data_IF_534358529881
#
_entry.id   IF_534358529881
#
_cell.length_a   1.000
_cell.length_b   1.000
_cell.length_c   1.000
_cell.angle_alpha   90.00
_cell.angle_beta   90.00
_cell.angle_gamma   90.00
#
_symmetry.space_group_name_H-M   'P 1'
#
loop_
_entity.id
_entity.type
_entity.pdbx_description
1 polymer ?
#
# COMPACT_ATOMS: atom_id res chain seq x y z
N UNK A 1 11.85 18.76 -16.90
CA UNK A 1 11.08 18.37 -16.59
C UNK A 1 9.35 18.38 -16.38
N UNK A 2 9.43 19.71 -16.07
CA UNK A 2 7.87 20.48 -15.86
C UNK A 2 7.33 20.53 -17.50
N UNK A 3 7.99 20.79 -18.32
CA UNK A 3 7.41 21.22 -19.71
C UNK A 3 7.48 20.21 -20.67
N UNK A 4 8.03 19.01 -20.19
CA UNK A 4 7.96 17.47 -20.69
C UNK A 4 6.70 17.34 -20.46
N UNK A 5 6.50 16.80 -19.75
CA UNK A 5 5.03 16.75 -18.73
C UNK A 5 3.81 17.57 -19.06
N UNK A 6 4.23 18.79 -19.16
CA UNK A 6 2.86 19.35 -19.91
C UNK A 6 2.80 18.95 -21.27
N UNK A 7 3.45 19.27 -22.10
CA UNK A 7 3.42 19.23 -23.24
C UNK A 7 2.89 17.06 -24.08
N UNK A 8 3.23 16.34 -22.94
CA UNK A 8 2.60 15.15 -22.85
C UNK A 8 1.13 14.61 -22.69
N UNK A 9 0.80 15.82 -21.54
CA UNK A 9 -0.36 15.65 -21.07
C UNK A 9 -1.15 16.48 -22.44
N UNK A 10 -0.98 17.32 -22.66
CA UNK A 10 -1.58 18.40 -23.74
C UNK A 10 -1.81 17.29 -25.06
N UNK A 11 -0.51 16.14 -25.45
CA UNK A 11 -0.65 15.62 -26.72
C UNK A 11 -2.03 14.38 -26.36
N UNK A 12 -1.94 13.59 -25.11
CA UNK A 12 -2.16 12.57 -24.97
C UNK A 12 -3.80 13.06 -24.45
N UNK A 13 -4.60 14.32 -23.91
CA UNK A 13 -5.60 14.95 -23.87
C UNK A 13 -6.21 15.68 -25.05
N UNK A 14 -5.59 16.04 -25.94
CA UNK A 14 -6.26 16.25 -27.57
C UNK A 14 -6.23 14.96 -28.16
N UNK A 15 -5.53 14.26 -27.89
CA UNK A 15 -6.22 12.28 -29.18
C UNK A 15 -7.13 11.85 -28.41
N UNK A 16 -7.32 11.70 -26.82
CA UNK A 16 -8.65 11.30 -26.15
C UNK A 16 -9.51 12.03 -26.42
N UNK A 17 -9.54 13.01 -26.32
CA UNK A 17 -11.06 14.13 -26.46
C UNK A 17 -11.47 13.77 -27.91
N UNK A 18 -10.59 13.80 -28.87
CA UNK A 18 -11.12 14.00 -30.26
C UNK A 18 -11.73 12.83 -30.60
N UNK A 19 -10.62 11.75 -30.23
CA UNK A 19 -11.64 10.06 -29.86
C UNK A 19 -12.60 10.09 -29.59
N UNK A 20 -13.03 10.49 -28.50
CA UNK A 20 -14.46 10.73 -27.65
C UNK A 20 -15.50 11.83 -28.52
N UNK A 21 -14.92 12.82 -28.69
CA UNK A 21 -15.69 13.46 -30.12
C UNK A 21 -15.95 12.60 -31.13
N UNK A 22 -15.17 11.86 -31.74
CA UNK A 22 -15.54 11.35 -33.00
C UNK A 22 -16.97 10.14 -32.65
N UNK A 23 -16.38 9.46 -31.40
CA UNK A 23 -17.57 8.55 -31.15
C UNK A 23 -18.67 9.16 -31.05
N UNK A 24 -19.10 10.28 -30.66
CA UNK A 24 -20.02 10.92 -29.84
C UNK A 24 -20.89 11.57 -31.12
N UNK A 25 -20.03 12.14 -31.91
CA UNK A 25 -20.74 12.56 -33.58
C UNK A 25 -21.01 11.02 -34.10
N UNK A 26 -20.61 10.04 -34.28
CA UNK A 26 -20.78 9.19 -34.81
C UNK A 26 -22.05 8.69 -34.37
N UNK A 27 -22.58 8.42 -32.69
CA UNK A 27 -23.57 8.32 -31.97
C UNK A 27 -25.11 9.44 -32.79
N UNK A 28 -24.71 10.53 -32.46
CA UNK A 28 -25.36 11.98 -33.40
C UNK A 28 -25.97 11.44 -34.43
N UNK A 29 -25.33 10.91 -35.46
CA UNK A 29 -25.21 10.84 -36.97
C UNK A 29 -26.13 9.50 -36.94
N UNK A 30 -25.89 8.86 -36.17
CA UNK A 30 -27.06 7.40 -35.94
C UNK A 30 -28.15 7.84 -35.17
N UNK A 31 -28.49 8.74 -34.48
CA UNK A 31 -29.51 9.20 -33.93
C UNK A 31 -30.06 10.26 -34.60
N UNK A 32 -29.83 11.32 -35.31
CA UNK A 32 -29.90 12.20 -36.66
C UNK A 32 -30.46 11.02 -37.97
N UNK A 33 -29.73 9.81 -38.23
CA UNK A 33 -30.22 9.23 -39.44
C UNK A 33 -31.53 8.24 -38.97
N UNK A 34 -32.07 7.98 -37.86
CA UNK A 34 -32.71 7.33 -37.08
C UNK A 34 -34.01 8.68 -36.69
N UNK A 35 -33.98 9.55 -36.38
CA UNK A 35 -34.76 10.15 -35.97
C UNK A 35 -35.10 11.54 -37.00
N UNK A 36 -34.26 12.14 -37.76
CA UNK A 36 -34.62 13.24 -38.86
C UNK A 36 -35.89 12.63 -39.93
N UNK A 37 -35.60 10.68 -40.05
CA UNK A 37 -36.86 10.87 -40.85
C UNK A 37 -38.05 10.52 -40.73
N UNK A 38 -37.96 10.51 -39.08
CA UNK A 38 -39.55 10.78 -38.59
C UNK A 38 -39.84 12.15 -38.56
N UNK A 39 -39.21 13.20 -38.21
CA UNK A 39 -39.24 14.53 -37.96
C UNK A 39 -39.57 15.17 -38.91
N UNK A 40 -38.81 15.49 -39.94
CA UNK A 40 -39.03 15.78 -41.61
C UNK A 40 -39.90 15.38 -42.09
N UNK A 41 -40.75 13.99 -42.17
CA UNK A 41 -41.78 13.59 -42.42
C UNK A 41 -43.09 14.09 -42.04
N UNK A 42 -43.86 14.30 -40.69
CA UNK A 42 -43.91 14.55 -40.12
C UNK A 42 -44.84 15.79 -39.49
N UNK A 43 -43.51 16.99 -39.97
CA UNK A 43 -43.33 18.47 -39.62
C UNK A 43 -42.93 18.94 -40.56
N UNK A 44 -43.67 19.40 -41.79
CA UNK A 44 -43.12 19.88 -42.90
C UNK A 44 -43.40 21.56 -42.41
N UNK A 45 -44.55 21.70 -41.85
CA UNK A 45 -45.27 23.40 -41.47
C UNK A 45 -45.21 23.56 -39.90
N UNK A 46 -44.41 22.85 -39.19
CA UNK A 46 -43.93 23.38 -38.04
C UNK A 46 -42.45 24.38 -38.24
N UNK A 47 -41.43 23.86 -38.97
CA UNK A 47 -40.71 24.48 -39.06
C UNK A 47 -40.50 26.16 -39.39
N UNK A 48 -42.12 26.75 -39.93
CA UNK A 48 -42.72 27.97 -40.23
C UNK A 48 -43.10 29.12 -39.26
N UNK A 49 -42.75 28.35 -37.88
CA UNK A 49 -43.76 29.36 -36.69
C UNK A 49 -42.56 28.91 -35.61
N UNK A 50 -41.62 30.48 -35.88
CA UNK A 50 -40.64 30.57 -34.95
C UNK A 50 -40.88 30.92 -33.23
N UNK A 51 -39.77 29.69 -32.99
CA UNK A 51 -39.95 30.00 -31.26
C UNK A 51 -38.43 31.00 -31.58
N UNK A 52 -37.89 31.44 -32.52
CA UNK A 52 -36.56 31.84 -32.64
C UNK A 52 -36.63 33.53 -33.41
N UNK A 53 -37.93 33.70 -33.60
CA UNK A 53 -37.53 35.02 -34.86
C UNK A 53 -37.17 35.95 -33.98
N UNK A 54 -37.30 36.21 -32.80
CA UNK A 54 -36.91 36.94 -31.80
C UNK A 54 -35.83 37.27 -32.04
N UNK A 55 -34.48 36.50 -32.40
CA UNK A 55 -33.34 36.78 -32.25
C UNK A 55 -32.77 36.79 -34.02
N UNK A 56 -32.07 38.37 -34.52
CA UNK A 56 -31.81 38.68 -35.44
C UNK A 56 -31.04 37.98 -36.10
N UNK A 57 -30.00 37.33 -35.82
CA UNK A 57 -29.20 35.92 -36.50
C UNK A 57 -30.05 34.83 -37.21
N UNK A 58 -31.27 34.74 -37.43
CA UNK A 58 -32.21 33.83 -38.77
C UNK A 58 -32.71 34.22 -39.87
N UNK A 59 -32.47 35.74 -40.16
CA UNK A 59 -32.87 36.04 -41.71
C UNK A 59 -32.70 35.68 -42.87
N UNK A 60 -31.43 34.62 -42.50
CA UNK A 60 -30.07 33.87 -43.61
C UNK A 60 -30.59 32.70 -42.66
N UNK A 61 -31.91 31.94 -43.19
CA UNK A 61 -31.95 30.52 -42.27
C UNK A 61 -30.97 29.19 -42.41
N UNK A 62 -30.00 28.79 -43.87
CA UNK A 62 -29.51 27.91 -43.63
C UNK A 62 -27.95 28.31 -43.11
N UNK A 63 -27.58 29.75 -42.89
CA UNK A 63 -26.11 29.83 -42.49
C UNK A 63 -26.20 30.06 -41.11
N UNK A 64 -27.36 30.04 -40.38
CA UNK A 64 -27.45 30.52 -38.95
C UNK A 64 -27.56 29.41 -38.22
N UNK A 65 -28.84 28.34 -38.96
CA UNK A 65 -28.60 26.96 -38.89
C UNK A 65 -27.03 26.19 -38.24
N UNK A 66 -26.38 26.37 -39.37
CA UNK A 66 -24.69 25.84 -39.39
C UNK A 66 -24.22 26.20 -38.49
N UNK A 67 -24.08 27.86 -37.99
CA UNK A 67 -23.29 28.31 -37.16
C UNK A 67 -23.24 27.77 -35.64
N UNK A 68 -25.08 27.72 -35.40
CA UNK A 68 -25.55 26.94 -34.13
C UNK A 68 -25.05 25.64 -34.17
N UNK A 69 -25.43 25.24 -34.95
CA UNK A 69 -24.68 23.36 -35.52
C UNK A 69 -22.88 23.57 -34.74
N UNK A 70 -22.38 24.16 -35.75
CA UNK A 70 -20.83 23.91 -35.35
C UNK A 70 -20.42 24.57 -33.85
N UNK A 71 -21.11 25.52 -33.46
CA UNK A 71 -21.05 25.89 -32.14
C UNK A 71 -21.44 24.83 -30.84
N UNK A 72 -22.35 24.43 -31.00
CA UNK A 72 -23.14 23.03 -30.21
C UNK A 72 -21.63 22.04 -30.24
N UNK A 73 -21.40 21.76 -31.71
CA UNK A 73 -20.06 20.98 -31.72
C UNK A 73 -19.20 21.15 -30.84
N UNK A 74 -18.40 22.47 -31.16
CA UNK A 74 -17.64 23.45 -30.53
C UNK A 74 -17.76 23.06 -28.89
N UNK A 75 -18.73 23.63 -28.13
CA UNK A 75 -19.13 23.13 -26.96
C UNK A 75 -18.70 21.34 -26.62
N UNK A 76 -19.26 21.19 -26.85
CA UNK A 76 -18.85 19.22 -26.71
C UNK A 76 -17.56 18.88 -27.13
N UNK A 77 -16.71 19.38 -28.21
CA UNK A 77 -15.27 18.86 -28.20
C UNK A 77 -14.66 19.52 -26.85
N UNK A 78 -14.89 21.05 -26.80
CA UNK A 78 -13.84 21.43 -25.27
C UNK A 78 -14.25 20.67 -24.32
N UNK A 79 -15.61 20.55 -24.09
CA UNK A 79 -16.47 19.71 -22.45
C UNK A 79 -15.30 18.30 -23.05
N UNK A 80 -15.38 17.54 -23.69
CA UNK A 80 -14.40 16.47 -24.11
C UNK A 80 -12.73 16.57 -23.39
N UNK A 81 -12.13 17.73 -24.17
CA UNK A 81 -11.26 18.23 -24.51
C UNK A 81 -10.49 18.34 -22.63
N UNK A 82 -11.42 19.65 -22.12
CA UNK A 82 -11.56 19.40 -20.59
C UNK A 82 -11.41 18.60 -20.07
N UNK A 83 -12.54 17.49 -19.93
CA UNK A 83 -12.40 16.22 -19.11
C UNK A 83 -11.29 15.68 -19.56
N UNK A 84 -10.70 15.20 -20.99
CA UNK A 84 -9.38 14.62 -20.78
C UNK A 84 -8.49 14.98 -20.26
N UNK A 85 -8.09 16.55 -20.33
CA UNK A 85 -7.13 17.37 -19.38
C UNK A 85 -7.42 16.81 -18.14
N UNK A 86 -8.55 17.42 -17.44
CA UNK A 86 -8.53 17.00 -16.30
C UNK A 86 -7.80 15.50 -15.86
N UNK A 87 -8.72 14.64 -16.42
CA UNK A 87 -8.42 12.76 -16.35
C UNK A 87 -6.80 12.81 -16.44
N UNK A 88 -5.90 13.10 -17.34
CA UNK A 88 -4.56 12.47 -17.58
C UNK A 88 -3.64 13.73 -16.61
N UNK A 89 -4.17 14.88 -16.68
CA UNK A 89 -3.53 15.92 -15.44
C UNK A 89 -3.12 14.92 -14.04
N UNK A 90 -4.33 14.26 -13.63
CA UNK A 90 -5.01 13.62 -12.62
C UNK A 90 -4.07 12.35 -12.27
N UNK A 91 -3.81 10.90 -13.97
CA UNK A 91 -3.39 10.58 -13.81
C UNK A 91 -1.87 10.36 -13.37
N UNK A 92 -1.45 11.80 -14.13
CA UNK A 92 0.05 11.83 -13.95
C UNK A 92 0.57 12.51 -12.97
N UNK A 93 -0.45 13.27 -12.10
CA UNK A 93 -0.13 13.68 -10.81
C UNK A 93 -0.16 12.36 -9.74
N UNK A 94 -0.78 11.23 -10.05
CA UNK A 94 -0.71 10.61 -9.36
C UNK A 94 0.61 9.34 -9.55
N UNK A 95 0.90 9.72 -11.07
CA UNK A 95 2.14 8.84 -11.39
C UNK A 95 3.63 9.45 -10.66
N UNK A 96 3.57 10.47 -11.14
CA UNK A 96 4.93 11.31 -10.17
C UNK A 96 4.89 11.35 -9.07
N UNK A 97 3.82 11.32 -8.07
CA UNK A 97 3.67 11.15 -6.69
C UNK A 97 3.89 9.86 -6.11
N UNK A 98 3.71 8.73 -6.71
CA UNK A 98 3.98 7.23 -6.78
C UNK A 98 5.80 7.76 -6.94
N UNK A 99 5.94 7.90 -7.93
CA UNK A 99 7.27 8.06 -8.56
C UNK A 99 8.25 8.56 -7.44
N UNK A 100 7.46 9.48 -6.77
CA UNK A 100 8.46 10.29 -5.94
C UNK A 100 8.98 9.12 -4.61
N UNK A 101 7.42 8.47 -4.26
CA UNK A 101 7.85 7.62 -2.71
C UNK A 101 8.71 6.77 -3.24
N UNK A 102 8.32 5.77 -4.22
CA UNK A 102 8.92 4.41 -3.80
C UNK A 102 10.46 4.67 -4.62
N UNK A 103 10.51 5.98 -5.76
CA UNK A 103 11.96 6.64 -6.10
C UNK A 103 12.61 6.76 -4.68
N UNK A 104 12.41 7.40 -3.84
CA UNK A 104 12.74 7.94 -2.45
C UNK A 104 13.02 6.65 -2.09
N UNK A 105 11.99 5.57 -1.50
CA UNK A 105 12.16 3.91 -1.05
C UNK A 105 13.39 3.59 -1.59
N UNK A 106 13.99 3.95 -3.20
CA UNK A 106 15.24 2.82 -3.63
C UNK A 106 16.21 3.32 -3.07
N UNK A 107 16.43 4.51 -2.44
CA UNK A 107 17.13 5.31 -1.89
C UNK A 107 18.14 4.98 -0.72
N UNK A 108 16.63 5.02 0.05
CA UNK A 108 16.93 5.09 1.44
C UNK A 108 17.08 3.56 1.74
N UNK A 109 16.55 2.81 0.97
CA UNK A 109 16.77 0.85 1.31
C UNK A 109 18.30 0.77 0.80
N UNK A 110 18.99 1.02 -0.36
CA UNK A 110 19.88 1.14 -0.84
C UNK A 110 21.31 1.72 0.13
N UNK A 111 21.41 2.89 0.98
CA UNK A 111 21.63 3.23 2.35
C UNK A 111 21.15 2.27 3.52
N UNK A 112 20.65 2.06 3.90
CA UNK A 112 20.19 0.98 4.95
C UNK A 112 21.03 -0.06 4.32
N UNK A 113 20.93 -1.18 3.43
CA UNK A 113 21.41 -1.87 2.52
C UNK A 113 23.13 -2.04 2.55
N UNK A 114 23.98 -0.76 2.65
CA UNK A 114 25.26 -0.50 2.65
C UNK A 114 25.43 -0.95 3.73
N UNK A 115 25.31 -0.49 4.91
CA UNK A 115 25.27 -0.85 6.38
C UNK A 115 25.52 -2.43 6.74
N UNK A 116 24.62 -3.09 5.97
CA UNK A 116 24.75 -4.33 6.14
C UNK A 116 25.64 -4.66 4.96
N UNK A 117 25.92 -4.38 4.31
CA UNK A 117 26.94 -4.97 3.46
C UNK A 117 28.06 -4.80 3.65
N UNK A 118 28.47 -3.62 4.36
CA UNK A 118 29.71 -3.21 5.15
C UNK A 118 29.75 -4.25 6.38
N UNK A 119 29.17 -4.71 6.57
CA UNK A 119 29.64 -5.52 8.12
C UNK A 119 29.01 -6.97 7.92
N UNK A 120 28.62 -7.34 6.52
CA UNK A 120 28.26 -9.17 6.27
C UNK A 120 30.12 -9.79 6.41
N UNK A 121 29.67 -10.97 6.67
CA UNK A 121 30.04 -11.81 7.43
C UNK A 121 31.57 -11.73 8.61
N UNK A 122 31.06 -10.55 9.46
CA UNK A 122 31.72 -9.92 10.89
C UNK A 122 30.75 -10.61 11.36
N UNK A 123 31.83 -10.89 12.71
CA UNK A 123 31.39 -11.39 13.81
C UNK A 123 30.58 -9.73 14.92
N UNK A 124 29.48 -9.32 14.44
CA UNK A 124 29.19 -7.90 15.65
C UNK A 124 29.02 -8.76 17.29
N UNK A 125 28.96 -7.65 17.98
CA UNK A 125 28.22 -7.65 19.39
C UNK A 125 26.67 -7.67 18.69
N UNK A 126 25.54 -8.04 20.17
CA UNK A 126 24.65 -8.08 19.74
C UNK A 126 24.07 -6.30 19.68
N UNK A 127 24.60 -5.66 20.49
CA UNK A 127 24.53 -4.42 20.60
C UNK A 127 24.49 -3.76 19.45
N UNK A 128 25.71 -4.16 18.83
CA UNK A 128 26.37 -3.59 17.02
C UNK A 128 25.10 -3.61 16.26
N UNK A 129 24.52 -5.06 15.99
CA UNK A 129 23.81 -5.66 15.28
C UNK A 129 22.54 -4.90 15.76
N UNK A 130 21.92 -4.76 17.03
CA UNK A 130 20.54 -3.93 16.80
C UNK A 130 20.91 -2.47 16.63
N UNK A 131 22.09 -1.48 16.44
CA UNK A 131 22.24 -0.55 16.46
C UNK A 131 21.99 -0.49 14.40
N UNK A 132 23.19 -1.38 13.95
CA UNK A 132 22.50 -1.60 12.26
C UNK A 132 21.18 -1.64 12.08
N UNK A 133 19.97 -3.03 12.68
CA UNK A 133 18.81 -3.24 12.33
C UNK A 133 18.21 -1.63 12.54
N UNK A 134 18.45 -0.80 13.84
CA UNK A 134 17.67 0.43 14.33
C UNK A 134 17.72 1.54 13.32
N UNK A 135 18.68 1.45 12.38
CA UNK A 135 18.69 2.33 11.22
C UNK A 135 18.04 1.69 10.12
N UNK A 136 18.10 0.76 10.21
CA UNK A 136 16.85 -0.01 8.51
C UNK A 136 15.60 -0.05 9.65
N UNK A 137 15.30 0.23 10.45
CA UNK A 137 13.70 0.48 11.03
C UNK A 137 13.78 1.78 10.48
N UNK A 138 14.84 3.01 11.09
CA UNK A 138 14.49 4.27 10.69
C UNK A 138 14.02 4.47 9.46
N UNK A 139 15.10 3.75 8.41
CA UNK A 139 15.24 4.51 6.84
C UNK A 139 13.47 3.65 6.56
N UNK A 140 13.22 2.60 7.03
CA UNK A 140 11.46 1.83 6.21
C UNK A 140 10.73 2.79 7.44
N UNK A 141 10.75 3.46 8.51
CA UNK A 141 10.02 4.55 9.29
C UNK A 141 9.97 5.79 8.36
N UNK A 142 11.00 6.55 7.71
CA UNK A 142 11.26 7.36 6.78
C UNK A 142 10.33 7.12 5.12
N UNK A 143 10.42 6.18 4.83
CA UNK A 143 9.72 5.86 3.34
C UNK A 143 7.76 5.76 3.88
N UNK A 144 7.98 5.30 5.06
CA UNK A 144 6.14 4.81 5.47
C UNK A 144 5.41 6.43 5.94
N UNK A 145 6.50 7.19 6.78
CA UNK A 145 5.81 8.48 7.07
C UNK A 145 5.66 9.31 6.23
N UNK A 146 6.85 9.36 5.03
CA UNK A 146 6.48 10.16 3.80
C UNK A 146 5.40 9.97 2.88
N UNK A 147 5.21 8.40 2.87
CA UNK A 147 3.83 7.94 1.95
C UNK A 147 2.35 8.00 2.69
N UNK A 148 2.71 7.75 4.25
CA UNK A 148 1.48 7.68 4.84
C UNK A 148 0.78 9.16 5.10
N UNK A 149 1.85 9.86 5.09
CA UNK A 149 1.80 11.36 5.92
C UNK A 149 1.10 11.52 6.85
N UNK A 150 1.77 10.29 8.31
CA UNK A 150 1.24 10.41 9.19
C UNK A 150 2.34 9.71 9.73
N UNK A 151 2.26 9.20 10.97
CA UNK A 151 3.25 8.64 11.99
C UNK A 151 3.06 7.26 12.16
N UNK A 152 4.47 6.75 11.43
CA UNK A 152 4.55 5.15 11.12
C UNK A 152 5.73 4.56 12.42
N UNK A 153 5.50 3.46 13.25
CA UNK A 153 6.56 2.88 13.17
C UNK A 153 6.71 1.87 12.42
N UNK A 154 8.20 0.79 13.17
CA UNK A 154 8.86 0.03 12.81
C UNK A 154 9.63 -0.93 13.31
N UNK A 155 9.58 -1.86 13.93
CA UNK A 155 10.30 -2.98 14.44
C UNK A 155 10.43 -4.44 13.82
N UNK A 156 11.92 -4.82 13.83
CA UNK A 156 12.20 -5.90 13.89
C UNK A 156 12.56 -7.09 14.78
N UNK A 157 11.31 -8.22 14.86
CA UNK A 157 10.79 -9.18 15.86
C UNK A 157 11.71 -10.38 15.63
N UNK A 158 12.15 -11.08 16.41
CA UNK A 158 12.98 -12.19 16.27
C UNK A 158 12.34 -13.02 17.01
N UNK A 159 12.47 -14.54 16.48
CA UNK A 159 11.97 -15.88 17.70
C UNK A 159 13.30 -15.96 18.74
N UNK A 160 13.08 -15.98 20.12
CA UNK A 160 13.38 -15.96 20.98
C UNK A 160 13.83 -17.97 21.74
N UNK A 161 12.87 -19.19 21.09
CA UNK A 161 13.24 -19.90 21.66
C UNK A 161 12.79 -20.91 20.12
N UNK A 162 14.05 -21.14 19.53
CA UNK A 162 14.56 -22.03 18.56
C UNK A 162 14.91 -23.13 19.45
N UNK A 163 13.67 -24.39 19.48
CA UNK A 163 14.22 -25.72 20.26
C UNK A 163 15.67 -26.52 19.19
N UNK A 164 16.16 -26.80 20.10
CA UNK A 164 16.85 -28.43 19.30
C UNK A 164 16.01 -29.22 18.90
N UNK A 165 16.06 -29.18 17.30
CA UNK A 165 15.49 -29.99 17.04
C UNK A 165 14.31 -30.08 16.38
N UNK A 166 13.66 -28.69 16.88
CA UNK A 166 12.72 -27.80 16.40
C UNK A 166 12.90 -27.64 14.82
N UNK A 167 12.54 -28.43 13.86
CA UNK A 167 12.78 -27.57 11.88
C UNK A 167 11.81 -26.46 12.12
N UNK A 168 11.58 -25.50 13.04
CA UNK A 168 10.74 -24.26 12.71
C UNK A 168 10.40 -23.80 13.68
N UNK A 169 9.80 -22.60 13.68
CA UNK A 169 8.73 -21.56 13.97
C UNK A 169 7.93 -22.12 14.28
N UNK A 170 6.94 -22.30 15.28
CA UNK A 170 5.36 -22.86 15.60
C UNK A 170 4.69 -21.77 15.92
N UNK A 171 2.82 -21.90 15.99
CA UNK A 171 2.05 -21.29 16.66
C UNK A 171 2.62 -21.00 18.64
N UNK A 172 3.34 -22.16 19.42
CA UNK A 172 3.60 -21.57 20.40
C UNK A 172 4.83 -20.99 20.75
N UNK A 173 5.73 -20.68 19.46
CA UNK A 173 7.04 -20.14 19.73
C UNK A 173 6.84 -18.60 20.29
N UNK A 174 8.02 -18.09 20.94
CA UNK A 174 7.79 -16.75 21.36
C UNK A 174 8.62 -15.84 20.48
N UNK A 175 7.94 -14.51 20.60
CA UNK A 175 8.61 -12.90 19.52
C UNK A 175 9.67 -12.28 20.44
N UNK A 176 10.34 -11.45 20.53
CA UNK A 176 11.04 -10.79 21.12
C UNK A 176 11.55 -9.31 20.12
N UNK A 177 11.38 -8.28 20.56
CA UNK A 177 11.84 -7.01 19.75
C UNK A 177 13.21 -7.00 19.67
N UNK A 178 13.99 -7.47 18.34
CA UNK A 178 15.02 -6.81 18.22
C UNK A 178 15.43 -5.47 18.53
N UNK A 179 15.03 -5.36 17.88
CA UNK A 179 15.50 -3.59 16.93
C UNK A 179 13.87 -2.90 16.87
N UNK A 180 13.93 -1.41 16.96
CA UNK A 180 12.82 -0.63 17.16
C UNK A 180 13.52 0.69 16.25
N UNK A 181 12.64 1.61 15.69
CA UNK A 181 12.54 2.65 15.75
C UNK A 181 13.03 3.91 16.17
N UNK A 182 13.90 4.90 16.22
CA UNK A 182 14.21 5.93 17.46
C UNK A 182 13.10 6.53 18.11
N UNK A 183 12.09 6.51 17.38
CA UNK A 183 11.23 7.73 17.78
C UNK A 183 9.89 6.83 18.40
N UNK A 184 10.05 5.59 18.30
CA UNK A 184 8.55 4.21 18.66
C UNK A 184 9.72 3.97 20.23
N UNK A 185 10.57 3.88 20.48
CA UNK A 185 11.63 3.61 21.42
C UNK A 185 10.87 3.09 23.12
N UNK A 186 10.02 4.11 23.00
CA UNK A 186 9.58 4.35 24.24
C UNK A 186 8.18 3.56 24.73
N UNK A 187 8.08 2.73 23.93
CA UNK A 187 6.68 1.21 23.38
C UNK A 187 7.72 0.23 24.05
N UNK A 188 9.08 0.20 23.77
CA UNK A 188 9.79 -0.73 24.85
C UNK A 188 9.72 -1.21 26.20
N UNK A 189 8.89 -0.60 27.24
CA UNK A 189 8.63 -1.06 28.51
C UNK A 189 8.80 -2.14 29.22
N UNK A 190 9.35 -1.94 30.61
CA UNK A 190 9.29 -3.03 31.07
C UNK A 190 8.49 -4.16 31.16
N UNK A 191 7.32 -3.49 31.36
CA UNK A 191 6.07 -4.06 31.30
C UNK A 191 5.64 -4.58 30.04
N UNK A 192 5.82 -4.00 28.71
CA UNK A 192 5.80 -5.15 27.42
C UNK A 192 6.58 -5.82 27.28
N UNK A 193 7.91 -6.11 28.17
CA UNK A 193 9.38 -6.88 28.08
C UNK A 193 8.71 -7.95 28.71
N UNK A 194 7.97 -7.59 30.26
CA UNK A 194 7.33 -8.85 30.82
C UNK A 194 6.18 -9.96 30.29
N UNK A 195 5.80 -9.08 28.86
CA UNK A 195 4.71 -9.94 28.46
C UNK A 195 5.29 -10.95 27.15
N UNK A 196 4.57 -12.56 27.58
CA UNK A 196 4.97 -13.67 26.83
C UNK A 196 4.18 -13.23 25.19
N UNK A 197 5.09 -12.34 24.93
CA UNK A 197 4.65 -12.93 23.22
C UNK A 197 4.84 -13.74 22.61
N UNK A 198 3.36 -14.70 22.20
CA UNK A 198 3.88 -16.16 21.44
C UNK A 198 2.84 -15.64 19.81
N UNK A 199 3.15 -16.35 19.45
CA UNK A 199 2.90 -16.15 17.68
C UNK A 199 1.21 -16.46 17.68
N UNK A 200 0.94 -17.41 18.77
CA UNK A 200 -0.72 -17.73 18.49
C UNK A 200 -1.41 -16.82 19.45
N UNK A 201 -0.96 -15.86 20.34
CA UNK A 201 -1.76 -14.54 20.70
C UNK A 201 -1.52 -13.15 20.16
N UNK A 202 -0.77 -13.67 18.27
CA UNK A 202 -1.04 -12.33 17.78
C UNK A 202 -1.47 -12.72 16.50
N UNK A 203 -2.59 -12.23 16.17
CA UNK A 203 -3.04 -12.37 15.26
C UNK A 203 -2.43 -12.20 13.35
N UNK A 204 -1.14 -11.11 13.59
CA UNK A 204 -0.61 -11.05 12.39
C UNK A 204 0.61 -12.40 12.03
N UNK A 205 1.06 -12.90 13.34
CA UNK A 205 2.20 -13.70 13.60
C UNK A 205 1.45 -15.44 13.11
N UNK A 206 0.64 -15.39 13.85
CA UNK A 206 -0.87 -16.55 13.62
C UNK A 206 -1.00 -16.60 12.00
N UNK A 207 -1.50 -15.96 11.27
CA UNK A 207 -1.75 -15.79 9.89
C UNK A 207 -0.70 -16.24 9.49
N UNK A 208 0.63 -15.50 9.22
CA UNK A 208 1.67 -15.85 8.18
C UNK A 208 2.10 -17.36 8.68
N UNK A 209 2.34 -18.11 10.00
CA UNK A 209 2.51 -18.94 10.24
C UNK A 209 1.86 -20.25 9.55
N UNK A 210 0.55 -20.13 9.49
CA UNK A 210 -0.79 -20.41 9.20
C UNK A 210 -0.86 -21.01 7.66
N UNK A 211 -0.46 -19.77 6.98
CA UNK A 211 0.13 -19.73 5.70
C UNK A 211 0.96 -20.50 5.28
N UNK A 212 2.09 -20.14 6.13
CA UNK A 212 3.60 -20.98 5.92
C UNK A 212 3.24 -22.69 5.91
N UNK A 213 2.54 -22.97 6.69
CA UNK A 213 2.39 -24.27 6.91
C UNK A 213 1.24 -24.97 5.81
N UNK A 214 0.42 -24.32 5.92
CA UNK A 214 -0.37 -24.63 4.38
C UNK A 214 0.14 -24.89 3.46
N UNK A 215 0.93 -24.54 3.33
CA UNK A 215 2.26 -24.70 1.65
C UNK A 215 1.97 -23.66 0.67
N UNK A 216 0.77 -22.34 1.24
CA UNK A 216 0.67 -21.30 0.07
C UNK A 216 2.38 -20.81 -0.43
N UNK A 217 2.36 -20.49 -1.28
CA UNK A 217 3.69 -19.72 -1.49
C UNK A 217 3.56 -18.34 -0.84
N UNK A 218 5.31 -18.06 -1.46
CA UNK A 218 5.44 -16.90 -0.36
C UNK A 218 4.91 -15.53 -0.74
N UNK A 219 4.14 -15.66 -1.92
CA UNK A 219 3.64 -14.40 -2.14
C UNK A 219 2.58 -14.11 -1.11
N UNK A 220 2.09 -14.98 -0.09
CA UNK A 220 0.49 -14.86 0.53
C UNK A 220 1.58 -14.49 2.08
N UNK A 221 2.73 -14.73 1.87
CA UNK A 221 3.20 -14.98 3.60
C UNK A 221 3.45 -13.55 3.77
N UNK A 222 2.54 -12.63 4.55
CA UNK A 222 2.66 -11.44 5.10
C UNK A 222 1.09 -11.35 5.89
N UNK A 223 1.16 -10.34 6.63
CA UNK A 223 -0.12 -9.83 7.01
C UNK A 223 -0.59 -8.39 6.95
N UNK A 224 -1.66 -8.35 5.91
CA UNK A 224 -1.60 -6.97 5.55
C UNK A 224 -3.22 -6.18 6.37
N UNK A 225 -3.58 -5.37 7.23
CA UNK A 225 -4.89 -4.46 7.70
C UNK A 225 -4.59 -3.18 7.94
N UNK A 226 -5.18 -2.89 7.11
CA UNK A 226 -5.41 -0.77 7.00
C UNK A 226 -6.30 -0.70 7.75
N UNK A 227 -7.48 -1.78 8.74
CA UNK A 227 -8.20 -1.10 9.71
C UNK A 227 -8.28 -1.91 10.99
N UNK A 228 -7.45 -2.23 11.88
CA UNK A 228 -7.12 -3.39 13.03
C UNK A 228 -8.42 -3.04 13.68
N UNK A 229 -9.13 -1.94 14.16
CA UNK A 229 -10.64 -1.91 14.96
C UNK A 229 -11.73 -2.47 14.52
N UNK A 230 -11.56 -2.21 12.91
CA UNK A 230 -12.45 -3.11 11.94
C UNK A 230 -12.57 -4.44 11.87
N UNK A 231 -11.29 -5.18 12.30
CA UNK A 231 -10.95 -6.34 11.52
C UNK A 231 -11.26 -7.06 12.81
N UNK A 232 -12.27 -8.39 12.92
CA UNK A 232 -13.11 -9.73 13.67
C UNK A 232 -12.09 -10.40 14.10
N UNK A 233 -11.82 -10.67 15.34
CA UNK A 233 -11.18 -11.50 16.07
C UNK A 233 -9.73 -11.06 16.15
N UNK A 234 -9.39 -10.18 15.69
CA UNK A 234 -8.11 -9.57 16.25
C UNK A 234 -7.78 -9.53 17.31
N UNK A 235 -6.44 -10.13 17.99
CA UNK A 235 -5.26 -10.78 18.64
C UNK A 235 -4.27 -10.23 18.40
N UNK A 236 -3.45 -9.66 20.28
CA UNK A 236 -1.89 -9.21 20.57
C UNK A 236 -2.26 -9.06 21.45
N UNK A 237 -1.23 -9.99 21.60
CA UNK A 237 -0.66 -9.84 23.17
C UNK A 237 -0.41 -8.89 24.27
N UNK A 238 -0.16 -7.46 23.16
CA UNK A 238 -0.25 -6.31 23.91
C UNK A 238 -1.27 -5.35 24.68
N UNK A 239 -2.30 -6.24 24.25
CA UNK A 239 -3.67 -6.32 25.03
C UNK A 239 -3.76 -6.56 26.53
N UNK A 240 -2.92 -6.89 26.94
CA UNK A 240 -2.64 -7.33 28.54
C UNK A 240 -2.10 -6.09 29.07
N UNK A 241 -1.55 -5.64 28.75
CA UNK A 241 -1.19 -3.73 28.99
C UNK A 241 -2.47 -2.94 29.25
N UNK A 242 -3.40 -3.68 28.76
CA UNK A 242 -4.85 -2.65 28.98
C UNK A 242 -5.92 -3.44 29.46
N UNK A 243 -6.27 -3.40 30.78
CA UNK A 243 -7.03 -4.27 31.56
C UNK A 243 -8.56 -3.73 31.28
N UNK A 244 -8.73 -2.54 30.90
CA UNK A 244 -9.82 -1.86 30.49
C UNK A 244 -10.52 -2.29 29.42
N UNK A 245 -9.64 -2.77 28.45
CA UNK A 245 -9.99 -3.23 26.53
C UNK A 245 -10.13 -4.83 27.06
N UNK A 246 -11.24 -4.88 27.51
CA UNK A 246 -11.67 -6.05 27.86
C UNK A 246 -12.75 -6.91 26.94
N UNK A 247 -13.02 -8.77 26.92
CA UNK A 247 -13.12 -8.92 25.49
C UNK A 247 -15.10 -9.07 25.20
N UNK A 248 -15.69 -8.21 26.13
CA UNK A 248 -16.77 -7.28 25.67
C UNK A 248 -16.89 -6.20 24.62
N UNK A 249 -15.97 -5.48 25.13
CA UNK A 249 -15.28 -4.45 23.80
C UNK A 249 -14.37 -4.95 22.74
N UNK A 250 -13.70 -5.93 23.01
CA UNK A 250 -13.30 -6.41 21.16
C UNK A 250 -14.11 -7.18 20.67
N UNK A 251 -15.55 -7.91 21.23
CA UNK A 251 -16.18 -8.31 20.27
C UNK A 251 -17.19 -7.13 19.70
N UNK A 252 -17.73 -6.29 20.37
CA UNK A 252 -18.29 -5.02 19.49
C UNK A 252 -17.43 -4.40 18.76
N UNK A 253 -17.68 -4.30 17.45
CA UNK A 253 -17.13 -3.62 16.36
C UNK A 253 -17.14 -2.12 17.10
N UNK A 254 -18.24 -1.57 17.46
CA UNK A 254 -18.15 -0.42 17.78
C UNK A 254 -17.42 0.25 19.10
N UNK A 255 -17.39 -0.38 20.15
CA UNK A 255 -16.81 -0.14 21.37
C UNK A 255 -15.57 -0.56 21.00
N UNK A 256 -15.03 -1.31 20.28
CA UNK A 256 -13.34 -1.89 19.84
C UNK A 256 -12.58 -0.87 19.28
N UNK A 257 -13.66 -0.16 18.38
CA UNK A 257 -13.52 1.43 17.54
C UNK A 257 -12.81 2.72 18.80
N UNK A 258 -13.68 2.81 19.06
CA UNK A 258 -13.62 3.62 20.09
C UNK A 258 -13.11 3.87 21.22
N UNK A 259 -12.89 2.77 22.54
CA UNK A 259 -12.03 1.97 22.96
C UNK A 259 -10.27 1.65 22.62
N UNK A 260 -10.09 1.79 21.17
CA UNK A 260 -8.82 1.11 20.89
C UNK A 260 -7.72 1.50 21.55
N UNK A 261 -7.03 0.73 22.42
CA UNK A 261 -6.04 0.85 22.88
C UNK A 261 -4.26 1.04 22.31
N UNK A 262 -4.49 0.21 21.34
CA UNK A 262 -3.11 0.45 20.61
C UNK A 262 -2.85 1.60 20.03
N UNK A 263 -1.40 2.33 19.69
CA UNK A 263 -1.46 3.22 19.58
C UNK A 263 -1.28 3.58 17.92
N UNK A 264 -1.72 2.32 17.24
CA UNK A 264 -1.73 2.67 15.74
C UNK A 264 -3.06 1.79 15.53
N UNK A 265 -3.54 1.86 14.27
CA UNK A 265 -4.85 1.31 13.93
C UNK A 265 -4.51 0.42 11.91
N UNK A 266 -3.23 0.61 11.82
CA UNK A 266 -3.10 -0.14 10.53
C UNK A 266 -1.69 -1.51 10.59
N UNK A 267 -1.36 -2.22 10.12
CA UNK A 267 -0.23 -3.18 10.13
C UNK A 267 -0.39 -3.56 9.24
N UNK A 268 1.18 -3.95 8.63
CA UNK A 268 1.99 -4.86 7.74
C UNK A 268 2.72 -5.40 8.28
N UNK A 269 2.95 -7.36 8.10
CA UNK A 269 3.26 -7.74 9.23
C UNK A 269 4.39 -8.65 8.12
N UNK A 270 5.59 -8.47 7.82
CA UNK A 270 6.15 -10.19 6.63
C UNK A 270 7.33 -10.33 7.49
N UNK A 271 7.42 -12.20 6.94
CA UNK A 271 8.64 -13.02 8.07
C UNK A 271 9.97 -12.28 7.28
N UNK A 272 10.72 -12.67 8.22
CA UNK A 272 12.06 -12.53 7.72
C UNK A 272 12.22 -14.51 7.27
N UNK A 273 12.67 -14.59 5.85
CA UNK A 273 12.96 -15.76 5.93
C UNK A 273 13.50 -15.25 4.19
N UNK A 274 14.18 -16.46 3.35
CA UNK A 274 14.70 -16.19 2.13
C UNK A 274 13.44 -16.11 1.06
N UNK A 275 13.25 -15.17 -0.09
CA UNK A 275 12.41 -15.55 -1.19
C UNK A 275 12.72 -17.06 -1.80
N UNK A 276 13.85 -17.35 -1.97
CA UNK A 276 14.36 -18.67 -2.69
C UNK A 276 14.12 -19.97 -1.31
N UNK A 277 13.21 -20.33 -0.83
CA UNK A 277 13.72 -21.58 0.17
C UNK A 277 13.90 -22.46 -1.04
N UNK A 278 15.45 -23.20 -0.12
CA UNK A 278 15.86 -24.36 -0.84
C UNK A 278 15.33 -25.69 0.28
N UNK A 279 15.36 -26.66 -0.29
CA UNK A 279 15.28 -28.34 0.89
C UNK A 279 16.05 -28.05 1.78
N UNK A 280 17.53 -27.67 1.81
CA UNK A 280 18.57 -27.48 2.91
C UNK A 280 18.33 -26.03 4.05
N UNK A 281 17.14 -25.38 3.68
CA UNK A 281 16.83 -24.42 4.82
C UNK A 281 16.43 -24.51 6.29
N UNK A 282 17.36 -25.27 7.27
CA UNK A 282 16.97 -25.33 8.57
C UNK A 282 16.19 -24.27 9.46
N UNK A 283 16.26 -23.43 9.06
CA UNK A 283 15.34 -22.47 9.87
C UNK A 283 14.65 -21.41 8.75
N UNK A 284 13.86 -21.59 8.14
CA UNK A 284 12.80 -21.17 7.47
C UNK A 284 12.12 -19.47 7.44
N UNK A 285 12.02 -19.23 8.76
CA UNK A 285 11.51 -18.18 9.22
C UNK A 285 12.33 -17.45 10.69
N UNK A 286 12.66 -16.06 10.73
CA UNK A 286 13.50 -16.23 11.84
C UNK A 286 12.92 -15.05 12.91
N UNK A 287 12.24 -14.42 12.05
CA UNK A 287 11.25 -13.04 12.41
C UNK A 287 10.68 -12.76 11.83
N UNK A 288 10.33 -11.43 12.14
CA UNK A 288 9.31 -10.42 11.44
C UNK A 288 9.54 -9.15 11.25
N UNK A 289 9.04 -8.34 10.83
CA UNK A 289 9.17 -6.76 10.31
C UNK A 289 8.18 -6.55 9.96
N UNK A 290 7.38 -5.63 11.47
CA UNK A 290 5.92 -5.09 11.37
C UNK A 290 6.57 -3.82 11.50
N UNK A 291 5.18 -3.03 10.45
CA UNK A 291 5.53 -1.41 9.97
C UNK A 291 3.69 -1.50 10.59
N UNK A 292 3.92 -0.37 11.23
CA UNK A 292 2.42 -0.07 12.35
C UNK A 292 1.62 1.47 11.96
N UNK A 293 0.70 1.80 11.40
CA UNK A 293 0.49 3.11 11.23
C UNK A 293 -1.03 3.78 12.25
N UNK A 294 -0.90 5.32 12.60
CA UNK A 294 -2.47 5.60 13.28
C UNK A 294 -3.35 5.64 12.29
N UNK A 295 -2.83 5.83 11.27
CA UNK A 295 -4.21 5.96 10.30
C UNK A 295 -4.87 4.50 9.72
N UNK A 296 -6.35 4.73 9.57
CA UNK A 296 -7.59 3.76 9.23
C UNK A 296 -7.85 3.93 8.42
N UNK A 297 -8.54 2.47 7.83
CA UNK A 297 -10.01 2.86 6.24
C UNK A 297 -10.03 3.59 5.17
N UNK A 298 -8.06 3.83 5.26
CA UNK A 298 -7.56 4.23 3.80
C UNK A 298 -6.82 3.03 2.94
N UNK A 299 -5.93 2.95 2.16
CA UNK A 299 -5.38 2.20 1.96
C UNK A 299 -4.39 2.62 2.45
N UNK A 300 -3.35 2.65 3.59
CA UNK A 300 -2.42 2.93 4.32
C UNK A 300 -0.90 2.43 3.49
N UNK A 301 -1.40 0.88 4.19
CA UNK A 301 -0.74 0.02 3.08
C UNK A 301 -0.94 -0.33 1.24
N UNK A 302 -0.08 -0.49 0.91
CA UNK A 302 -0.75 -1.12 -0.54
C UNK A 302 0.27 -2.43 -0.73
N UNK A 303 -0.36 -3.61 -0.73
CA UNK A 303 -0.21 -4.44 -1.05
C UNK A 303 0.89 -4.93 -2.40
N UNK A 304 0.52 -3.98 -3.53
CA UNK A 304 0.80 -4.51 -4.54
C UNK A 304 2.32 -4.14 -5.16
N UNK A 305 2.90 -2.76 -3.91
CA UNK A 305 4.21 -2.00 -3.80
C UNK A 305 4.91 -2.62 -2.52
N UNK A 306 4.38 -2.31 -1.51
CA UNK A 306 4.84 -1.86 -0.17
C UNK A 306 5.64 -3.56 0.06
N UNK A 307 4.22 -4.79 -0.43
CA UNK A 307 4.63 -5.73 0.27
C UNK A 307 6.06 -6.82 -0.74
N UNK A 308 6.09 -5.99 -1.38
CA UNK A 308 7.19 -6.67 -2.97
C UNK A 308 8.38 -5.68 -2.37
N UNK A 309 8.17 -4.82 -2.26
CA UNK A 309 9.47 -3.99 -1.30
C UNK A 309 9.92 -4.10 0.06
N UNK A 310 9.31 -4.87 1.20
CA UNK A 310 9.94 -4.90 2.44
C UNK A 310 10.50 -6.45 2.78
N UNK A 311 9.39 -7.60 1.88
CA UNK A 311 9.62 -8.91 1.53
C UNK A 311 11.49 -8.81 0.49
N UNK A 312 11.99 -7.70 0.48
CA UNK A 312 13.01 -7.82 -0.22
C UNK A 312 14.10 -7.56 0.88
N UNK A 313 13.32 -6.87 2.11
CA UNK A 313 14.35 -6.14 2.87
C UNK A 313 14.40 -7.30 3.89
N UNK A 314 12.93 -8.10 3.72
CA UNK A 314 13.32 -9.14 5.03
C UNK A 314 14.19 -10.34 4.24
N UNK A 315 14.71 -10.61 2.78
CA UNK A 315 15.36 -11.45 2.80
C UNK A 315 16.86 -10.94 2.67
N UNK A 316 16.96 -10.21 2.30
CA UNK A 316 18.56 -9.39 2.83
C UNK A 316 18.85 -9.09 3.95
N UNK A 317 18.01 -9.18 4.93
CA UNK A 317 18.13 -9.19 6.44
C UNK A 317 18.41 -10.31 6.76
N UNK A 318 17.84 -11.50 6.37
CA UNK A 318 17.74 -13.05 6.79
C UNK A 318 18.93 -13.32 7.06
N UNK A 319 20.37 -13.32 6.05
CA UNK A 319 21.72 -14.16 6.53
C UNK A 319 22.72 -13.64 7.83
N UNK A 320 21.94 -11.94 7.83
CA UNK A 320 22.81 -10.76 8.47
C UNK A 320 22.23 -11.34 10.12
N UNK A 321 20.66 -11.74 10.19
CA UNK A 321 20.37 -12.03 11.05
C UNK A 321 21.01 -13.40 11.43
N UNK A 322 20.66 -14.52 10.60
CA UNK A 322 21.32 -15.38 11.08
C UNK A 322 22.66 -15.50 11.74
N UNK A 323 23.57 -14.97 10.70
CA UNK A 323 24.99 -15.11 11.35
C UNK A 323 25.07 -14.23 12.68
N UNK A 324 24.15 -13.14 13.07
CA UNK A 324 24.91 -12.38 14.40
C UNK A 324 24.15 -12.35 15.34
N UNK A 325 22.67 -13.35 15.51
CA UNK A 325 21.97 -13.26 16.49
C UNK A 325 21.65 -14.69 16.96
N UNK A 326 21.69 -16.00 16.04
CA UNK A 326 21.63 -17.15 16.00
C UNK A 326 22.60 -18.05 15.92
N UNK A 327 23.85 -17.93 15.52
CA UNK A 327 24.87 -18.47 15.27
C UNK A 327 25.44 -18.56 16.72
N UNK A 328 25.43 -18.23 17.27
CA UNK A 328 25.78 -18.77 19.20
C UNK A 328 25.12 -20.07 19.73
N UNK A 329 23.87 -20.25 19.38
CA UNK A 329 23.02 -21.45 19.50
C UNK A 329 23.35 -22.17 18.44
N UNK A 330 23.75 -22.55 17.52
CA UNK A 330 24.54 -23.43 16.59
C UNK A 330 25.66 -23.94 16.95
N UNK A 331 26.78 -23.35 17.81
CA UNK A 331 27.79 -23.41 18.80
C UNK A 331 27.91 -24.69 19.81
N UNK A 332 27.28 -24.31 20.25
CA UNK A 332 27.29 -25.51 21.99
C UNK A 332 26.69 -26.83 21.67
N UNK A 333 26.65 -27.20 19.83
CA UNK A 333 26.66 -28.95 19.75
C UNK A 333 27.45 -29.38 18.70
N UNK A 334 28.34 -28.46 18.47
CA UNK A 334 29.30 -29.15 18.22
C UNK A 334 30.85 -29.68 18.88
N UNK A 335 30.62 -29.53 19.88
CA UNK A 335 31.14 -30.46 21.26
C UNK A 335 30.50 -30.55 22.53
N UNK A 336 29.98 -31.48 22.02
CA UNK A 336 29.82 -32.87 22.89
C UNK A 336 29.68 -34.46 22.32
#
# INVERSE_FOLDING_TARGET
MIRQHLKLILSTSIKSAFDQFIKSVKQIKVWFTASAGSFFSTNNNLVQKDIFSWWPLFENNYYNFFFVIIFVALIIYIYYLIKALIIESWRRWILIKRESVYGNAIVLLSQAYSKIHINYGKHLSEGETKLILQEICNKIKEIFDYKTQSKTSVSIKVVTEFKEGDQGINHKSTVANLARDKDSITRDTPNYGAIKHTIAKNTCYSHIITNFFSGNRQDKLYFLKNDLPGEDGYDNSSFELFPTFTEEIRKDKKKRRDLWPLSYRSELVIPISHIETTENDNLAILGFICIDCRLEGKPVFNEEYDMPMIKGVCDGLYEFIKLNIFSDATRDTSVN
#
